data_IF_431555507925
#
_entry.id   IF_431555507925
#
_cell.length_a   1.000
_cell.length_b   1.000
_cell.length_c   1.000
_cell.angle_alpha   90.00
_cell.angle_beta   90.00
_cell.angle_gamma   90.00
#
_symmetry.space_group_name_H-M   'P 1'
#
loop_
_entity.id
_entity.type
_entity.pdbx_description
1 polymer ?
#
# COMPACT_ATOMS: atom_id res chain seq x y z
N UNK A 1 -11.65 10.42 -18.56
CA UNK A 1 -10.72 11.27 -17.95
C UNK A 1 -9.45 11.07 -18.51
N UNK A 2 -8.60 11.57 -18.32
CA UNK A 2 -7.04 11.63 -18.33
C UNK A 2 -6.80 11.01 -17.41
N UNK A 3 -7.12 10.45 -15.92
CA UNK A 3 -6.37 9.87 -15.08
C UNK A 3 -7.52 8.50 -14.50
N UNK A 4 -6.45 7.87 -14.00
CA UNK A 4 -6.75 6.29 -13.47
C UNK A 4 -6.59 5.61 -11.87
N UNK A 5 -5.76 5.31 -11.59
CA UNK A 5 -5.13 5.38 -9.94
C UNK A 5 -4.01 5.98 -10.04
N UNK A 6 -3.59 5.91 -8.53
CA UNK A 6 -2.70 7.54 -8.69
C UNK A 6 -1.06 6.37 -8.66
N UNK A 7 -0.95 5.20 -8.40
CA UNK A 7 0.43 4.08 -8.83
C UNK A 7 1.05 4.25 -10.06
N UNK A 8 -0.21 4.23 -10.97
CA UNK A 8 -0.30 4.34 -12.47
C UNK A 8 -0.07 5.69 -13.32
N UNK A 9 -1.05 6.92 -12.86
CA UNK A 9 -0.99 8.24 -13.08
C UNK A 9 0.53 8.34 -12.55
N UNK A 10 0.82 8.42 -11.28
CA UNK A 10 2.95 8.44 -11.25
C UNK A 10 3.54 8.16 -11.97
N UNK A 11 3.17 6.85 -12.84
CA UNK A 11 4.09 6.18 -13.93
C UNK A 11 3.94 7.04 -15.39
N UNK A 12 2.81 7.64 -14.87
CA UNK A 12 2.47 8.48 -16.65
C UNK A 12 3.05 10.08 -16.42
N UNK A 13 3.81 10.34 -14.93
CA UNK A 13 4.27 11.90 -14.92
C UNK A 13 2.76 12.81 -14.86
N UNK A 14 1.85 12.41 -14.35
CA UNK A 14 0.60 13.22 -14.35
C UNK A 14 0.48 13.44 -12.88
N UNK A 15 1.78 13.24 -11.85
CA UNK A 15 1.80 13.27 -10.17
C UNK A 15 3.08 14.11 -10.01
N UNK A 16 2.96 15.30 -9.64
CA UNK A 16 4.33 16.43 -9.28
C UNK A 16 5.30 15.80 -8.38
N UNK A 17 4.65 14.99 -7.69
CA UNK A 17 5.32 14.60 -5.96
C UNK A 17 5.61 13.29 -5.57
N UNK A 18 5.01 12.55 -7.45
CA UNK A 18 5.33 11.19 -7.02
C UNK A 18 6.40 10.57 -8.46
N UNK A 19 7.46 9.61 -8.25
CA UNK A 19 8.29 9.64 -9.40
C UNK A 19 7.44 9.36 -10.08
N UNK A 20 8.23 8.94 -11.55
CA UNK A 20 7.55 7.95 -12.88
C UNK A 20 8.30 6.90 -12.46
N UNK A 21 9.44 6.43 -11.83
CA UNK A 21 9.46 5.23 -11.66
C UNK A 21 9.18 4.83 -10.13
N UNK A 22 7.91 5.14 -9.54
CA UNK A 22 7.67 4.37 -8.52
C UNK A 22 7.11 2.89 -8.39
N UNK A 23 7.30 2.49 -9.53
CA UNK A 23 6.73 0.75 -9.59
C UNK A 23 8.29 0.09 -10.43
N UNK A 24 8.87 -1.03 -10.29
CA UNK A 24 9.73 -1.63 -11.09
C UNK A 24 8.96 -2.24 -12.24
N UNK A 25 7.61 -2.24 -12.14
CA UNK A 25 7.02 -3.16 -13.33
C UNK A 25 5.99 -2.00 -13.92
N UNK A 26 5.31 -2.04 -15.14
CA UNK A 26 4.02 -1.24 -15.30
C UNK A 26 2.93 -1.93 -14.45
N UNK A 27 2.18 -0.60 -13.83
CA UNK A 27 1.44 -0.78 -12.75
C UNK A 27 0.33 -1.34 -12.94
N UNK A 28 -0.13 -2.35 -12.49
CA UNK A 28 -0.92 -3.41 -12.87
C UNK A 28 -2.80 -2.55 -12.78
N UNK A 29 -3.18 -3.12 -14.59
CA UNK A 29 -4.79 -2.75 -14.81
C UNK A 29 -5.69 -4.38 -14.81
N UNK A 30 -5.95 -4.48 -13.63
CA UNK A 30 -6.67 -5.90 -13.45
C UNK A 30 -8.07 -5.44 -12.08
N UNK A 31 -9.09 -6.07 -12.64
CA UNK A 31 -10.38 -5.82 -11.95
C UNK A 31 -10.07 -6.31 -9.98
N UNK A 32 -9.40 -7.13 -10.15
CA UNK A 32 -8.96 -7.93 -8.58
C UNK A 32 -7.88 -7.20 -8.11
N UNK A 33 -7.34 -5.91 -8.23
CA UNK A 33 -5.85 -5.11 -7.75
C UNK A 33 -6.69 -3.90 -7.63
N UNK A 34 -6.95 -3.89 -6.00
CA UNK A 34 -7.14 -2.93 -5.32
C UNK A 34 -6.16 -1.68 -5.03
N UNK A 35 -5.57 -0.38 -5.39
CA UNK A 35 -5.15 0.93 -4.29
C UNK A 35 -5.29 0.67 -3.49
N UNK A 36 -4.72 1.13 -2.35
CA UNK A 36 -5.15 1.39 -1.25
C UNK A 36 -4.38 2.78 -0.82
N UNK A 37 -4.91 3.77 -0.48
CA UNK A 37 -4.53 5.38 -0.84
C UNK A 37 -4.75 5.45 1.27
N UNK A 38 -4.06 5.95 1.44
CA UNK A 38 -3.37 7.09 3.11
C UNK A 38 -3.78 5.77 4.52
N UNK A 39 -3.05 4.65 3.92
CA UNK A 39 -2.99 4.22 4.94
C UNK A 39 -1.52 4.66 5.96
N UNK A 40 -2.50 5.17 7.41
CA UNK A 40 -1.60 6.06 8.19
C UNK A 40 -2.36 5.25 9.83
N UNK A 41 -1.37 5.71 10.33
CA UNK A 41 -1.60 5.95 12.05
C UNK A 41 -1.30 7.33 12.71
N UNK A 42 -2.15 7.95 13.36
CA UNK A 42 -1.45 8.67 14.07
C UNK A 42 -0.35 9.29 14.85
N UNK A 43 0.62 9.91 14.48
CA UNK A 43 2.06 9.88 14.96
C UNK A 43 1.70 9.51 16.82
N UNK A 44 0.42 10.36 17.64
CA UNK A 44 0.84 10.11 19.16
C UNK A 44 -0.45 9.08 19.85
N UNK A 45 0.10 8.15 18.81
CA UNK A 45 -0.28 6.45 19.37
C UNK A 45 0.47 6.04 20.23
N UNK A 46 0.42 5.35 21.14
CA UNK A 46 1.72 5.01 22.07
C UNK A 46 1.79 3.49 21.28
N UNK A 47 3.12 3.30 21.21
CA UNK A 47 3.84 2.09 20.74
C UNK A 47 3.03 1.05 20.84
N UNK A 48 2.95 0.68 21.97
CA UNK A 48 2.23 -0.57 22.36
C UNK A 48 0.42 -0.90 21.69
N UNK A 49 0.47 0.46 21.52
CA UNK A 49 -1.24 0.30 21.19
C UNK A 49 -0.87 0.06 19.40
N UNK A 50 -0.05 0.78 18.75
CA UNK A 50 0.36 0.96 17.50
C UNK A 50 0.12 -0.14 17.10
N UNK A 51 0.90 -1.88 17.25
CA UNK A 51 0.19 -2.62 16.41
C UNK A 51 -0.85 -3.17 16.01
N UNK A 52 -1.30 -3.15 16.95
CA UNK A 52 -2.98 -3.38 17.38
C UNK A 52 -3.53 -2.40 16.44
N UNK A 53 -3.89 -1.48 16.65
CA UNK A 53 -4.33 -0.01 15.33
C UNK A 53 -4.12 -0.67 14.01
N UNK A 54 -2.79 -1.30 13.28
CA UNK A 54 -2.05 -1.27 12.41
C UNK A 54 -2.80 -2.65 12.21
N UNK A 55 -2.95 -3.66 12.76
CA UNK A 55 -2.88 -4.93 12.16
C UNK A 55 -4.97 -4.92 12.23
N UNK A 56 -5.31 -4.24 13.20
CA UNK A 56 -6.87 -3.98 13.09
C UNK A 56 -7.74 -2.78 11.77
N UNK A 57 -6.13 -2.47 10.98
CA UNK A 57 -6.42 -1.32 9.68
C UNK A 57 -6.26 -2.48 8.89
N UNK A 58 -5.20 -3.22 8.70
CA UNK A 58 -4.57 -3.77 7.80
C UNK A 58 -6.12 -5.31 7.58
N UNK A 59 -6.50 -5.61 9.18
CA UNK A 59 -7.48 -6.58 8.41
C UNK A 59 -8.93 -5.80 8.05
N UNK A 60 -9.15 -4.48 8.13
CA UNK A 60 -10.14 -3.86 7.85
C UNK A 60 -10.34 -3.49 6.46
N UNK A 61 -8.96 -2.90 5.88
CA UNK A 61 -8.68 -3.01 4.20
C UNK A 61 -8.70 -4.32 3.92
N UNK A 62 -7.90 -5.09 4.09
CA UNK A 62 -8.74 -6.73 3.61
C UNK A 62 -9.89 -7.14 3.10
N UNK A 63 -10.42 -7.05 4.71
CA UNK A 63 -12.11 -7.58 4.31
C UNK A 63 -12.61 -6.71 3.27
N UNK A 64 -12.52 -5.38 3.45
CA UNK A 64 -13.31 -4.58 2.50
C UNK A 64 -13.01 -5.00 1.12
N UNK A 65 -12.05 -5.20 0.97
CA UNK A 65 -11.27 -5.17 -0.62
C UNK A 65 -11.84 -6.75 -1.36
N UNK A 66 -11.82 -8.04 -0.37
CA UNK A 66 -11.99 -8.73 -0.55
C UNK A 66 -13.72 -9.47 -0.66
N UNK A 67 -14.58 -8.52 0.00
CA UNK A 67 -15.56 -8.39 -0.18
C UNK A 67 -16.15 -7.91 -1.51
N UNK A 68 -15.59 -7.41 -1.77
CA UNK A 68 -15.90 -6.63 -3.44
C UNK A 68 -14.84 -7.32 -4.30
N UNK A 69 -13.91 -8.58 -4.17
CA UNK A 69 -13.87 -9.08 -5.36
C UNK A 69 -12.26 -8.79 -5.50
N UNK A 70 -12.12 -7.82 -4.44
CA UNK A 70 -10.33 -7.92 -4.86
C UNK A 70 -9.76 -8.75 -4.34
N UNK A 71 -8.19 -9.47 -4.49
CA UNK A 71 -7.39 -10.62 -4.38
C UNK A 71 -5.77 -10.02 -3.70
N UNK A 72 -5.76 -8.86 -4.42
CA UNK A 72 -4.13 -8.04 -4.09
C UNK A 72 -4.86 -6.58 -4.03
N UNK A 73 -4.14 -5.96 -2.82
CA UNK A 73 -4.38 -4.66 -2.45
C UNK A 73 -2.62 -3.91 -2.69
N UNK A 74 -2.73 -2.81 -3.43
CA UNK A 74 -1.12 -2.43 -3.82
C UNK A 74 -1.36 -0.95 -3.29
N UNK A 75 -0.30 -0.46 -2.85
CA UNK A 75 -0.07 0.90 -2.63
C UNK A 75 1.25 1.86 -2.06
N UNK A 76 1.25 2.83 -1.60
CA UNK A 76 2.50 3.36 -1.24
C UNK A 76 2.48 3.80 0.61
N UNK A 77 3.10 2.81 1.08
CA UNK A 77 3.38 2.50 2.42
C UNK A 77 4.94 2.54 2.57
N UNK A 78 5.38 3.26 3.60
CA UNK A 78 6.53 2.80 4.69
C UNK A 78 7.53 1.95 4.15
N UNK A 79 8.52 2.58 4.16
CA UNK A 79 9.73 2.01 4.12
C UNK A 79 9.80 0.77 4.63
N UNK A 80 9.52 0.66 6.08
CA UNK A 80 9.67 -0.38 6.94
C UNK A 80 8.73 -1.15 6.67
N UNK A 81 7.32 -0.90 5.74
CA UNK A 81 6.64 -1.80 5.51
C UNK A 81 6.21 -3.55 5.61
N UNK A 82 7.27 -3.78 4.89
CA UNK A 82 7.41 -5.60 4.97
C UNK A 82 7.43 -6.33 6.26
N UNK A 83 8.66 -5.38 7.20
CA UNK A 83 8.55 -5.66 8.61
C UNK A 83 7.84 -5.82 9.80
N UNK A 84 6.90 -4.83 9.17
CA UNK A 84 5.72 -4.72 10.80
C UNK A 84 4.85 -5.33 10.13
N UNK A 85 4.69 -6.03 8.37
CA UNK A 85 3.81 -7.01 8.37
C UNK A 85 4.14 -8.53 8.57
N UNK A 86 5.32 -8.62 8.62
CA UNK A 86 5.53 -10.20 8.98
C UNK A 86 5.74 -10.19 10.48
N UNK A 87 5.44 -8.92 11.24
CA UNK A 87 5.65 -9.40 12.55
C UNK A 87 4.17 -9.86 12.85
N UNK A 88 2.62 -9.48 11.83
CA UNK A 88 1.57 -9.77 12.15
C UNK A 88 1.03 -11.39 11.22
N UNK A 89 2.23 -11.56 10.58
CA UNK A 89 2.16 -13.19 9.81
C UNK A 89 1.63 -12.53 8.88
N UNK A 90 1.76 -11.47 8.31
CA UNK A 90 1.28 -11.20 6.98
C UNK A 90 2.11 -11.19 5.99
N UNK A 91 2.24 -10.69 5.01
CA UNK A 91 3.32 -10.65 3.71
C UNK A 91 2.77 -9.73 3.07
N UNK A 92 3.91 -8.93 2.39
CA UNK A 92 3.39 -7.82 1.57
C UNK A 92 4.67 -8.01 0.95
N UNK A 93 4.86 -7.81 -0.51
CA UNK A 93 6.24 -7.75 -1.18
C UNK A 93 6.09 -6.15 -2.20
N UNK A 94 7.48 -6.07 -1.80
CA UNK A 94 8.22 -4.72 -2.28
C UNK A 94 8.11 -4.64 -3.56
N UNK A 95 7.45 -3.63 -4.49
CA UNK A 95 6.96 -3.57 -6.08
C UNK A 95 7.80 -2.45 -6.76
N UNK A 96 8.64 -1.90 -5.79
CA UNK A 96 9.22 -0.55 -6.29
C UNK A 96 9.95 -0.47 -5.30
N UNK A 97 10.94 0.96 -5.86
CA UNK A 97 12.27 1.69 -4.89
C UNK A 97 11.93 2.22 -3.60
N UNK A 98 12.65 2.12 -2.60
CA UNK A 98 12.25 3.40 -1.50
C UNK A 98 13.03 4.80 -1.88
N UNK A 99 11.38 5.14 -1.41
CA UNK A 99 11.60 6.60 -2.03
C UNK A 99 11.48 7.75 -0.83
N UNK A 100 12.07 8.92 -0.99
CA UNK A 100 11.85 10.29 0.23
C UNK A 100 10.81 10.91 -0.61
N UNK A 101 9.42 10.77 -0.49
CA UNK A 101 8.20 11.28 -1.08
C UNK A 101 7.20 11.95 -0.01
N UNK A 102 7.25 13.04 0.17
CA UNK A 102 6.96 14.53 0.83
C UNK A 102 7.68 13.97 2.68
N UNK A 103 8.64 13.86 2.81
CA UNK A 103 9.60 13.84 4.06
C UNK A 103 9.57 12.53 4.59
N UNK A 104 8.85 11.59 3.73
CA UNK A 104 8.20 10.15 4.57
C UNK A 104 9.39 9.26 3.56
N UNK A 105 10.00 8.37 4.24
CA UNK A 105 10.99 7.20 3.12
C UNK A 105 9.57 5.98 3.19
N UNK A 106 9.68 5.92 1.79
CA UNK A 106 8.13 5.25 1.53
C UNK A 106 8.46 4.29 0.46
N UNK A 107 7.69 3.33 0.29
CA UNK A 107 7.97 2.13 -0.59
C UNK A 107 6.46 1.98 -1.48
N UNK A 108 6.85 1.20 -2.72
CA UNK A 108 5.47 0.85 -3.00
C UNK A 108 5.15 -0.63 -2.76
N UNK A 109 4.64 -1.16 -2.31
CA UNK A 109 4.15 -2.67 -1.75
C UNK A 109 2.79 -3.37 -2.53
N UNK A 110 3.07 -4.45 -2.65
CA UNK A 110 1.55 -5.20 -2.57
C UNK A 110 1.47 -6.48 -1.67
N UNK A 111 -0.07 -6.82 -1.01
CA UNK A 111 -0.48 -7.47 -1.01
C UNK A 111 -1.49 -8.41 -0.73
N UNK A 112 -1.17 -9.91 -0.86
CA UNK A 112 -2.25 -10.80 -1.29
C UNK A 112 -3.40 -10.95 0.23
N UNK A 113 -4.44 -10.42 -0.26
CA UNK A 113 -5.57 -10.21 0.80
C UNK A 113 -6.60 -11.01 0.63
N UNK A 114 -6.71 -12.06 -0.28
CA UNK A 114 -7.81 -12.75 -0.81
C UNK A 114 -7.87 -13.98 1.05
N UNK A 115 -6.16 -14.22 0.98
CA UNK A 115 -5.95 -15.45 1.82
C UNK A 115 -6.48 -15.12 3.13
N UNK A 116 -6.34 -13.53 3.70
CA UNK A 116 -6.89 -13.43 5.42
C UNK A 116 -8.16 -13.62 5.40
N UNK A 117 -9.12 -14.18 5.06
CA UNK A 117 -10.23 -14.07 5.94
C UNK A 117 -10.30 -15.08 6.62
#
# INVERSE_FOLDING_TARGET
GCYSYMLRDAQRGLLPNIPEYILYEPAPVATHVWEATRLFVTKNEPAERRLIIQAKLIKAMANAATQQGATHVIGIVPAAFQRWMNRLGLSALPVGPKLNISGDHTQAAVMYVAGQT
#
